data_IF_494503886564
#
_entry.id   IF_494503886564
#
_cell.length_a   1.000
_cell.length_b   1.000
_cell.length_c   1.000
_cell.angle_alpha   90.00
_cell.angle_beta   90.00
_cell.angle_gamma   90.00
#
_symmetry.space_group_name_H-M   'P 1'
#
loop_
_entity.id
_entity.type
_entity.pdbx_description
1 polymer ?
#
# COMPACT_ATOMS: atom_id res chain seq x y z
N UNK A 1 22.01 3.18 -49.32
CA UNK A 1 22.55 3.44 -47.45
C UNK A 1 21.82 4.85 -47.46
N UNK A 2 21.85 5.67 -48.35
CA UNK A 2 20.80 6.97 -47.84
C UNK A 2 19.37 6.99 -47.69
N UNK A 3 18.92 6.06 -47.97
CA UNK A 3 17.41 5.69 -47.70
C UNK A 3 16.88 5.11 -46.18
N UNK A 4 18.02 4.08 -46.15
CA UNK A 4 18.15 3.28 -44.93
C UNK A 4 18.59 4.31 -43.43
N UNK A 5 19.13 5.41 -43.58
CA UNK A 5 19.44 6.21 -42.59
C UNK A 5 18.40 6.61 -42.56
N UNK A 6 17.38 7.21 -43.51
CA UNK A 6 16.26 8.21 -43.07
C UNK A 6 14.92 7.56 -42.95
N UNK A 7 15.33 6.46 -43.17
CA UNK A 7 14.10 5.52 -42.43
C UNK A 7 14.56 5.25 -40.44
N UNK A 8 15.78 4.99 -40.61
CA UNK A 8 16.24 5.02 -39.01
C UNK A 8 15.83 6.52 -38.51
N UNK A 9 16.55 7.67 -38.94
CA UNK A 9 15.87 8.88 -38.49
C UNK A 9 14.33 9.11 -37.91
N UNK A 10 13.92 8.43 -38.96
CA UNK A 10 12.08 8.93 -38.29
C UNK A 10 12.01 8.00 -37.31
N UNK A 11 12.26 6.83 -37.24
CA UNK A 11 11.69 5.61 -36.61
C UNK A 11 12.41 6.57 -34.64
N UNK A 12 13.69 6.93 -34.84
CA UNK A 12 13.92 7.79 -33.67
C UNK A 12 12.89 8.84 -33.08
N UNK A 13 12.80 9.51 -33.99
CA UNK A 13 11.43 10.52 -33.72
C UNK A 13 10.47 10.40 -33.45
N UNK A 14 10.01 9.22 -34.01
CA UNK A 14 8.61 8.88 -33.47
C UNK A 14 8.42 8.18 -31.74
N UNK A 15 9.64 7.72 -31.57
CA UNK A 15 10.02 6.97 -29.83
C UNK A 15 9.75 8.54 -29.02
N UNK A 16 10.85 8.93 -29.40
CA UNK A 16 10.94 9.98 -28.98
C UNK A 16 9.58 11.28 -28.58
N UNK A 17 8.66 10.90 -28.96
CA UNK A 17 7.27 12.02 -28.78
C UNK A 17 6.77 11.29 -27.62
N UNK A 18 6.55 9.64 -27.68
CA UNK A 18 5.84 8.69 -26.65
C UNK A 18 6.03 9.25 -25.78
N UNK A 19 7.24 10.00 -24.69
CA UNK A 19 7.23 10.18 -23.63
C UNK A 19 6.08 11.36 -23.11
N UNK A 20 5.31 11.42 -23.21
CA UNK A 20 3.88 12.46 -22.12
C UNK A 20 4.64 12.10 -20.89
N UNK A 21 5.35 13.74 -20.77
CA UNK A 21 5.91 13.63 -19.39
C UNK A 21 4.12 13.43 -18.22
N UNK A 22 3.84 12.50 -17.78
CA UNK A 22 2.81 12.48 -16.62
C UNK A 22 2.97 13.00 -15.71
N UNK A 23 2.55 14.13 -15.40
CA UNK A 23 2.03 15.27 -14.57
C UNK A 23 1.68 15.19 -13.43
N UNK A 24 2.45 13.98 -12.62
CA UNK A 24 1.45 14.08 -11.12
C UNK A 24 1.47 15.11 -10.36
N UNK A 25 0.36 15.54 -10.18
CA UNK A 25 0.34 17.13 -9.47
C UNK A 25 -0.32 16.47 -7.63
N UNK A 26 -0.54 15.29 -7.67
CA UNK A 26 -1.03 15.51 -6.25
C UNK A 26 -0.31 13.58 -6.24
N UNK A 27 0.03 13.53 -4.62
CA UNK A 27 0.42 12.13 -4.18
C UNK A 27 -0.73 11.73 -2.98
N UNK A 28 -1.33 10.97 -2.54
CA UNK A 28 -1.94 10.58 -1.32
C UNK A 28 -1.52 9.35 -1.05
N UNK A 29 -0.72 9.37 0.46
CA UNK A 29 -0.71 8.37 1.36
C UNK A 29 -1.57 7.88 2.18
N UNK A 30 -2.30 6.78 2.36
CA UNK A 30 -3.31 6.48 3.11
C UNK A 30 -2.54 5.33 3.97
N UNK A 31 -2.41 5.49 5.28
CA UNK A 31 -2.18 4.56 6.29
C UNK A 31 -3.30 3.63 7.05
N UNK A 32 -3.47 2.54 7.44
CA UNK A 32 -4.46 1.65 8.13
C UNK A 32 -3.61 0.95 9.11
N UNK A 33 -3.73 1.78 10.14
CA UNK A 33 -3.42 0.96 11.03
C UNK A 33 -3.77 -0.35 11.89
N UNK A 34 -3.47 -0.98 12.52
CA UNK A 34 -3.50 -2.49 12.75
C UNK A 34 -4.57 -3.04 11.52
N UNK A 35 -5.03 -2.31 10.47
CA UNK A 35 -5.45 -3.12 9.23
C UNK A 35 -4.51 -4.42 8.45
N UNK A 36 -5.26 -5.89 8.84
CA UNK A 36 -4.07 -7.02 8.11
C UNK A 36 -4.06 -7.23 7.17
N UNK A 37 -4.00 -7.73 6.74
CA UNK A 37 -3.68 -8.31 5.07
C UNK A 37 -4.46 -9.27 4.88
N UNK A 38 -4.98 -10.31 5.91
CA UNK A 38 -5.94 -11.08 6.22
C UNK A 38 -7.80 -10.61 6.01
N UNK A 39 -7.38 -9.79 6.55
CA UNK A 39 -9.09 -8.65 6.86
C UNK A 39 -9.28 -8.19 4.97
N UNK A 40 -8.04 -7.77 4.30
CA UNK A 40 -8.12 -6.70 2.93
C UNK A 40 -8.44 -8.19 1.92
N UNK A 41 -7.63 -9.19 2.16
CA UNK A 41 -7.62 -10.04 0.78
C UNK A 41 -8.88 -11.35 1.03
N UNK A 42 -9.42 -11.50 2.09
CA UNK A 42 -10.20 -12.64 2.60
C UNK A 42 -11.36 -12.42 3.63
N UNK A 43 -11.46 -11.00 3.75
CA UNK A 43 -12.51 -10.14 4.86
C UNK A 43 -12.39 -10.36 5.98
N UNK A 44 -13.75 -10.61 6.99
CA UNK A 44 -13.87 -10.62 7.98
C UNK A 44 -13.23 -11.79 8.63
N UNK A 45 -12.76 -12.35 9.86
CA UNK A 45 -11.99 -12.94 9.90
C UNK A 45 -13.11 -14.18 11.22
N UNK A 46 -12.97 -15.24 10.61
CA UNK A 46 -14.21 -16.01 11.68
C UNK A 46 -13.99 -16.39 12.67
N UNK A 47 -12.50 -16.52 12.61
CA UNK A 47 -12.16 -16.68 14.63
C UNK A 47 -11.92 -15.51 15.26
N UNK A 48 -11.90 -14.45 15.13
CA UNK A 48 -12.06 -13.39 15.86
C UNK A 48 -12.94 -13.21 15.83
N UNK A 49 -14.08 -13.11 14.50
CA UNK A 49 -15.62 -12.42 15.25
C UNK A 49 -16.74 -13.60 16.54
N UNK A 50 -15.78 -14.58 16.35
CA UNK A 50 -16.43 -15.66 17.13
C UNK A 50 -15.86 -15.35 18.74
N UNK A 51 -14.97 -15.07 19.32
CA UNK A 51 -14.18 -14.68 20.14
C UNK A 51 -14.58 -13.11 21.11
N UNK A 52 -14.97 -13.48 21.55
CA UNK A 52 -15.50 -13.14 23.02
C UNK A 52 -14.71 -11.77 23.35
N UNK A 53 -13.56 -12.04 23.43
CA UNK A 53 -11.93 -10.84 23.68
C UNK A 53 -12.38 -9.98 22.78
N UNK A 54 -12.22 -10.38 21.83
CA UNK A 54 -12.34 -9.53 20.01
C UNK A 54 -13.58 -9.08 19.58
N UNK A 55 -14.67 -9.28 19.74
CA UNK A 55 -15.96 -9.26 19.39
C UNK A 55 -17.06 -9.54 20.06
N UNK A 56 -17.55 -8.06 20.80
CA UNK A 56 -19.04 -7.99 21.56
C UNK A 56 -20.03 -8.90 20.81
N UNK A 57 -20.16 -8.37 19.15
CA UNK A 57 -21.36 -8.43 18.14
C UNK A 57 -21.51 -9.33 17.14
N UNK A 58 -21.00 -10.69 17.22
CA UNK A 58 -20.67 -11.14 16.46
C UNK A 58 -21.46 -11.47 15.50
N UNK A 59 -23.23 -11.39 15.68
CA UNK A 59 -24.14 -11.63 15.07
C UNK A 59 -24.35 -10.05 14.21
N UNK A 60 -23.90 -9.48 14.58
CA UNK A 60 -24.46 -8.01 13.54
C UNK A 60 -23.00 -7.91 12.85
N UNK A 61 -22.24 -8.21 12.93
CA UNK A 61 -20.82 -8.39 11.93
C UNK A 61 -20.86 -9.00 11.20
N UNK A 62 -21.29 -10.53 11.25
CA UNK A 62 -21.74 -11.38 9.96
C UNK A 62 -22.76 -11.15 9.09
N UNK A 63 -23.85 -10.49 9.84
CA UNK A 63 -24.70 -9.99 9.37
C UNK A 63 -24.37 -8.80 8.12
N UNK A 64 -23.16 -8.05 8.57
CA UNK A 64 -22.82 -6.88 7.50
C UNK A 64 -21.91 -7.23 7.04
N UNK A 65 -21.03 -8.11 7.22
CA UNK A 65 -19.46 -8.28 6.17
C UNK A 65 -19.62 -9.90 5.91
N UNK A 66 -20.28 -10.83 6.39
CA UNK A 66 -20.61 -12.28 6.20
C UNK A 66 -20.47 -12.40 4.65
N UNK A 67 -20.26 -13.86 4.25
CA UNK A 67 -20.34 -14.39 2.90
C UNK A 67 -19.62 -15.79 3.04
N UNK A 68 -20.28 -16.10 2.06
CA UNK A 68 -19.20 -17.34 1.63
C UNK A 68 -18.35 -17.67 1.39
N UNK A 69 -17.49 -16.84 0.53
CA UNK A 69 -16.46 -16.75 0.27
C UNK A 69 -15.73 -15.78 0.74
N UNK A 70 -14.10 -15.73 0.64
CA UNK A 70 -13.22 -14.83 0.92
C UNK A 70 -13.96 -13.26 0.29
N UNK A 71 -13.69 -13.42 -1.29
CA UNK A 71 -14.59 -12.20 -2.01
C UNK A 71 -15.75 -11.68 -1.48
N UNK A 72 -16.85 -12.20 -1.47
CA UNK A 72 -17.39 -11.50 -0.86
C UNK A 72 -17.52 -10.72 0.16
N UNK A 73 -16.40 -11.38 1.60
CA UNK A 73 -16.59 -10.91 2.81
C UNK A 73 -15.93 -9.86 2.29
N UNK A 74 -14.91 -9.76 1.56
CA UNK A 74 -13.40 -8.59 1.18
C UNK A 74 -14.57 -7.08 0.46
N UNK A 75 -15.15 -7.69 -0.17
CA UNK A 75 -15.86 -6.75 -1.46
C UNK A 75 -17.42 -5.65 -0.34
N UNK A 76 -17.91 -6.93 1.07
CA UNK A 76 -18.42 -5.83 2.11
C UNK A 76 -17.60 -5.20 2.59
N UNK A 77 -16.44 -5.82 3.09
CA UNK A 77 -15.79 -5.05 4.11
C UNK A 77 -15.27 -3.51 3.98
N UNK A 78 -14.96 -3.91 2.32
CA UNK A 78 -13.78 -2.75 1.58
C UNK A 78 -14.32 -2.73 0.03
N UNK A 79 -15.66 -2.19 0.02
CA UNK A 79 -16.21 -1.63 -1.74
C UNK A 79 -15.99 -0.85 -2.02
N UNK A 80 -15.10 0.44 -1.86
CA UNK A 80 -14.47 1.26 -2.81
C UNK A 80 -13.00 0.24 -3.58
N UNK A 81 -12.14 -0.23 -2.13
CA UNK A 81 -10.80 -0.75 -2.19
C UNK A 81 -11.48 -1.83 -3.50
N UNK A 82 -12.01 -2.78 -3.30
CA UNK A 82 -12.28 -4.11 -4.16
C UNK A 82 -13.33 -3.48 -5.59
N UNK A 83 -13.76 -2.52 -5.67
CA UNK A 83 -14.77 -2.32 -6.94
C UNK A 83 -13.68 -1.00 -7.83
N UNK A 84 -13.02 -0.42 -6.96
CA UNK A 84 -12.00 0.98 -7.49
C UNK A 84 -11.11 0.86 -7.43
N UNK A 85 -10.10 0.74 -6.45
CA UNK A 85 -8.77 0.62 -6.29
C UNK A 85 -8.18 -0.69 -7.13
N UNK A 86 -8.83 -1.86 -6.98
CA UNK A 86 -8.27 -3.29 -7.10
C UNK A 86 -8.24 -3.91 -8.82
N UNK A 87 -9.69 -2.69 -9.33
CA UNK A 87 -9.92 -2.54 -10.88
C UNK A 87 -8.80 -1.87 -11.56
N UNK A 88 -8.99 -0.85 -10.97
CA UNK A 88 -8.09 0.57 -11.82
C UNK A 88 -6.47 0.74 -11.62
N UNK A 89 -6.47 0.04 -10.25
CA UNK A 89 -4.95 0.34 -9.91
C UNK A 89 -3.96 -1.22 -9.70
N UNK A 90 -2.99 -1.09 -9.14
CA UNK A 90 -2.02 -2.21 -8.62
C UNK A 90 -2.03 -2.63 -7.04
N UNK A 91 -2.55 -4.17 -6.91
CA UNK A 91 -2.51 -4.49 -5.52
C UNK A 91 -1.66 -6.12 -5.74
N UNK A 92 -0.38 -5.03 -4.33
CA UNK A 92 0.66 -6.25 -4.14
C UNK A 92 -0.16 -7.06 -2.49
N UNK A 93 0.37 -8.22 -1.98
CA UNK A 93 1.03 -8.64 -0.48
C UNK A 93 -0.53 -9.17 -0.24
N UNK A 94 -1.08 -10.05 -1.39
CA UNK A 94 -1.66 -11.04 -1.49
C UNK A 94 -1.19 -12.37 -1.37
N UNK A 95 -0.77 -12.70 -0.30
CA UNK A 95 -0.13 -14.06 0.54
C UNK A 95 -0.56 -15.70 -0.35
N UNK A 96 -1.71 -15.41 -0.43
CA UNK A 96 -2.41 -16.67 -0.57
C UNK A 96 -1.84 -17.29 -2.31
N UNK A 97 -1.24 -15.77 -2.96
CA UNK A 97 -0.90 -16.02 -4.34
C UNK A 97 1.15 -15.94 -3.92
N UNK A 98 1.53 -15.71 -3.40
CA UNK A 98 2.82 -15.66 -2.82
C UNK A 98 3.53 -14.58 -2.67
N UNK A 99 2.93 -13.30 -3.11
CA UNK A 99 3.26 -12.04 -3.06
C UNK A 99 2.99 -11.43 -1.41
N UNK A 100 4.54 -11.56 -1.23
CA UNK A 100 4.81 -10.76 0.15
C UNK A 100 5.17 -9.13 0.14
N UNK A 101 4.52 -8.90 0.70
CA UNK A 101 4.72 -6.83 1.11
C UNK A 101 5.05 -7.14 2.58
N UNK A 102 5.96 -7.15 3.53
CA UNK A 102 6.89 -7.36 4.73
C UNK A 102 7.43 -5.60 5.15
N UNK A 103 6.90 -5.35 6.93
CA UNK A 103 8.22 -4.77 7.24
C UNK A 103 9.75 -5.26 7.35
N UNK A 104 10.07 -4.70 6.87
CA UNK A 104 11.58 -5.59 7.73
C UNK A 104 12.00 -5.02 8.91
N UNK A 105 11.38 -3.77 9.92
CA UNK A 105 11.50 -4.09 11.29
C UNK A 105 11.46 -5.06 12.08
N UNK A 106 11.40 -5.29 13.60
CA UNK A 106 11.33 -6.31 14.24
C UNK A 106 10.84 -5.89 15.21
N UNK A 107 10.16 -4.90 15.26
CA UNK A 107 9.85 -3.98 16.59
C UNK A 107 8.14 -4.24 16.79
N UNK A 108 7.37 -4.36 16.02
CA UNK A 108 5.81 -4.86 15.98
C UNK A 108 5.51 -3.63 16.44
N UNK A 109 5.75 -2.07 16.23
CA UNK A 109 5.08 -1.33 16.83
C UNK A 109 4.63 -0.74 15.75
N UNK A 110 3.55 0.45 16.06
CA UNK A 110 3.44 1.18 15.22
C UNK A 110 3.68 2.72 14.26
N UNK A 111 4.99 3.06 15.41
CA UNK A 111 5.74 3.75 15.61
C UNK A 111 7.09 3.17 14.39
N UNK A 112 7.64 2.40 14.69
CA UNK A 112 8.74 1.52 14.08
C UNK A 112 8.49 1.40 12.63
N UNK A 113 6.95 1.06 12.24
CA UNK A 113 6.56 0.57 11.16
C UNK A 113 6.47 1.90 9.89
N UNK A 114 5.62 2.98 10.48
CA UNK A 114 5.40 4.50 9.92
C UNK A 114 6.75 4.96 9.72
N UNK A 115 7.91 4.91 10.64
CA UNK A 115 8.93 5.54 10.04
C UNK A 115 9.80 4.53 9.09
N UNK A 116 9.35 3.08 9.19
CA UNK A 116 10.20 2.29 8.00
C UNK A 116 9.30 2.97 6.96
N UNK A 117 8.17 2.96 6.46
CA UNK A 117 6.92 3.62 5.45
C UNK A 117 7.60 5.21 4.80
N UNK A 118 8.43 6.09 5.70
CA UNK A 118 8.04 7.39 5.60
C UNK A 118 9.98 7.35 5.01
N UNK A 119 10.66 6.49 5.31
CA UNK A 119 11.99 6.87 5.42
C UNK A 119 12.60 5.26 4.24
N UNK A 120 11.99 4.40 4.26
CA UNK A 120 12.44 3.31 3.17
C UNK A 120 13.26 2.75 3.69
N UNK A 121 13.26 2.29 4.87
CA UNK A 121 14.36 1.28 5.62
C UNK A 121 14.00 1.08 7.46
N UNK A 122 14.18 0.01 7.16
CA UNK A 122 14.00 -0.10 9.09
C UNK A 122 15.33 0.43 10.26
N UNK A 123 14.48 1.28 11.24
CA UNK A 123 15.72 1.37 11.92
C UNK A 123 15.83 0.52 13.70
N UNK A 124 15.60 -0.20 13.74
CA UNK A 124 15.11 -0.80 15.45
C UNK A 124 15.87 -0.62 16.59
N UNK A 125 17.44 -0.02 15.82
CA UNK A 125 18.23 0.51 16.70
C UNK A 125 17.53 1.78 17.76
N UNK A 126 17.33 2.74 17.09
CA UNK A 126 16.91 3.77 17.40
C UNK A 126 15.50 3.94 17.89
N UNK A 127 14.77 3.62 16.78
CA UNK A 127 13.15 3.87 16.32
C UNK A 127 12.68 1.93 16.97
N UNK A 128 12.42 1.41 18.49
CA UNK A 128 12.30 0.27 18.89
C UNK A 128 10.75 0.49 19.55
N UNK A 129 10.40 1.19 19.67
CA UNK A 129 8.91 1.10 20.49
C UNK A 129 8.09 2.85 20.07
N UNK A 130 6.51 2.31 20.62
CA UNK A 130 5.77 3.91 20.27
C UNK A 130 5.99 5.22 21.52
N UNK A 131 7.09 5.14 21.63
CA UNK A 131 7.83 6.40 22.59
C UNK A 131 7.32 7.34 21.86
N UNK A 132 7.10 8.75 22.41
CA UNK A 132 7.11 9.83 21.53
C UNK A 132 8.03 10.23 21.08
N UNK A 133 9.25 10.09 20.62
CA UNK A 133 10.23 10.90 20.33
C UNK A 133 10.51 11.10 19.10
N UNK A 134 10.61 12.05 18.27
CA UNK A 134 11.06 12.45 17.06
C UNK A 134 11.88 11.89 16.18
N UNK A 135 11.54 11.77 14.56
CA UNK A 135 12.27 10.71 13.94
C UNK A 135 13.93 11.32 13.79
N UNK A 136 14.69 9.99 14.17
CA UNK A 136 15.89 10.56 13.98
C UNK A 136 16.65 10.55 12.17
N UNK A 137 15.98 10.19 11.23
CA UNK A 137 15.98 9.94 9.91
C UNK A 137 15.26 10.80 9.22
N UNK A 138 15.90 11.16 8.07
CA UNK A 138 14.98 11.95 7.25
C UNK A 138 13.42 11.52 6.51
N UNK A 139 12.55 11.89 6.60
CA UNK A 139 11.35 11.35 6.12
C UNK A 139 11.43 11.41 4.64
N UNK A 140 10.63 11.15 3.74
CA UNK A 140 10.49 11.35 2.22
C UNK A 140 9.56 13.11 2.57
N UNK A 141 8.77 13.22 3.38
CA UNK A 141 8.59 14.47 3.95
C UNK A 141 9.24 15.70 4.05
N UNK A 142 9.89 15.14 4.79
CA UNK A 142 11.16 16.62 4.77
C UNK A 142 11.96 16.62 3.73
N UNK A 143 12.18 15.60 3.17
CA UNK A 143 13.36 15.83 1.80
C UNK A 143 12.43 16.87 0.81
N UNK A 144 10.97 16.34 0.34
CA UNK A 144 9.92 17.31 -0.55
C UNK A 144 10.28 18.59 -0.33
N UNK A 145 9.75 18.72 1.64
CA UNK A 145 9.79 20.07 1.68
C UNK A 145 11.04 20.80 1.43
N UNK A 146 12.00 20.35 1.54
CA UNK A 146 13.95 20.36 1.60
C UNK A 146 13.88 21.19 -0.05
N UNK A 147 13.59 20.17 -0.60
CA UNK A 147 13.46 20.24 -2.38
C UNK A 147 13.26 21.53 -2.90
N UNK A 148 13.58 22.52 -3.02
CA UNK A 148 13.43 23.62 -3.43
C UNK A 148 12.87 23.43 -5.03
N UNK A 149 12.09 23.22 -5.78
CA UNK A 149 12.22 22.89 -7.23
C UNK A 149 10.46 22.33 -7.46
N UNK A 150 10.16 23.05 -6.57
CA UNK A 150 8.23 22.81 -7.08
C UNK A 150 7.77 23.86 -7.83
#
# INVERSE_FOLDING_TARGET
MRYFFLVLLTFVSLVAIAQSKQKTENVFLITLDGYRWQELFTGIDSALINDKNFTKDPVGLKSLFGGDTPEIRREKLMPFFWKTIATQGQLYGNRSYGNHVNCSNTMWFSYPGYSEILCGFADDERINSNKKVDNPNVTVLEFLNNTKSY
#
